data_IF_249885379004
#
_entry.id   IF_249885379004
#
_cell.length_a   1.000
_cell.length_b   1.000
_cell.length_c   1.000
_cell.angle_alpha   90.00
_cell.angle_beta   90.00
_cell.angle_gamma   90.00
#
_symmetry.space_group_name_H-M   'P 1'
#
loop_
_entity.id
_entity.type
_entity.pdbx_description
1 polymer ?
#
# COMPACT_ATOMS: atom_id res chain seq x y z
N UNK A 1 13.28 0.24 -15.76
CA UNK A 1 12.80 -1.41 -15.25
C UNK A 1 10.82 -1.14 -14.78
N UNK A 2 10.68 -2.49 -14.79
CA UNK A 2 8.93 -2.42 -14.66
C UNK A 2 8.77 -2.19 -12.84
N UNK A 3 8.06 -1.31 -12.95
CA UNK A 3 7.15 -1.71 -11.50
C UNK A 3 7.00 -2.83 -10.75
N UNK A 4 7.03 -3.44 -9.50
CA UNK A 4 6.44 -4.65 -8.99
C UNK A 4 5.48 -4.57 -7.99
N UNK A 5 4.19 -5.78 -8.18
CA UNK A 5 3.21 -5.81 -7.27
C UNK A 5 3.56 -6.64 -6.08
N UNK A 6 3.74 -6.67 -5.20
CA UNK A 6 3.97 -7.63 -4.13
C UNK A 6 2.61 -7.33 -3.23
N UNK A 7 2.17 -9.47 -3.39
CA UNK A 7 1.66 -10.09 -2.19
C UNK A 7 2.65 -10.56 -1.41
N UNK A 8 1.95 -10.00 0.25
CA UNK A 8 2.62 -10.76 1.60
C UNK A 8 1.32 -10.48 2.25
N UNK A 9 1.11 -12.39 2.58
CA UNK A 9 0.59 -12.38 3.45
C UNK A 9 1.49 -13.54 5.16
N UNK A 10 1.73 -12.95 6.22
CA UNK A 10 2.14 -14.02 7.16
C UNK A 10 3.35 -14.04 6.33
N UNK A 11 4.03 -13.40 5.72
CA UNK A 11 5.34 -13.79 5.08
C UNK A 11 5.99 -12.66 5.37
N UNK A 12 5.77 -11.65 6.37
CA UNK A 12 6.92 -10.40 6.34
C UNK A 12 8.31 -10.70 6.48
N UNK A 13 9.05 -11.27 7.22
CA UNK A 13 10.17 -11.97 7.69
C UNK A 13 10.83 -12.66 6.22
N UNK A 14 10.33 -13.41 5.52
CA UNK A 14 11.30 -13.72 4.42
C UNK A 14 11.01 -12.64 3.83
N UNK A 15 9.78 -12.15 3.00
CA UNK A 15 9.75 -10.14 2.40
C UNK A 15 11.46 -9.80 2.48
N UNK A 16 11.30 -9.15 3.91
CA UNK A 16 12.10 -8.21 4.47
C UNK A 16 13.67 -8.80 4.45
N UNK A 17 14.04 -9.91 4.35
CA UNK A 17 15.07 -10.58 4.57
C UNK A 17 15.37 -10.48 2.85
N UNK A 18 14.59 -11.38 1.82
CA UNK A 18 14.88 -10.74 0.47
C UNK A 18 15.41 -9.31 0.13
N UNK A 19 14.45 -8.52 0.55
CA UNK A 19 14.63 -7.06 0.15
C UNK A 19 16.14 -6.62 0.73
N UNK A 20 16.31 -7.33 1.54
CA UNK A 20 17.81 -6.56 2.11
C UNK A 20 19.29 -7.49 2.08
N UNK A 21 18.69 -8.87 1.93
CA UNK A 21 19.47 -9.98 1.79
C UNK A 21 20.20 -9.96 0.01
N UNK A 22 19.24 -9.68 -0.84
CA UNK A 22 18.76 -10.56 -2.36
C UNK A 22 19.28 -9.47 -3.22
N UNK A 23 18.90 -8.06 -2.34
CA UNK A 23 18.94 -7.09 -3.17
C UNK A 23 19.58 -6.00 -2.27
N UNK A 24 20.73 -5.22 -2.98
CA UNK A 24 21.49 -4.37 -2.32
C UNK A 24 20.96 -2.75 -2.43
N UNK A 25 21.96 -1.87 -1.31
CA UNK A 25 20.88 -0.58 -1.01
C UNK A 25 21.01 0.65 -2.05
N UNK A 26 21.67 0.12 -3.32
CA UNK A 26 22.22 1.50 -4.29
C UNK A 26 20.88 1.39 -5.14
N UNK A 27 20.85 2.86 -5.18
CA UNK A 27 19.70 3.09 -6.72
C UNK A 27 20.02 1.94 -7.50
N UNK A 28 18.76 1.23 -8.44
CA UNK A 28 19.00 0.45 -9.11
C UNK A 28 19.53 -1.18 -9.22
N UNK A 29 19.54 -1.82 -7.75
CA UNK A 29 19.69 -2.63 -6.68
C UNK A 29 18.16 -3.16 -6.89
N UNK A 30 17.57 -2.29 -6.78
CA UNK A 30 15.69 -2.17 -6.47
C UNK A 30 14.77 -2.30 -7.75
N UNK A 31 13.89 -2.73 -7.68
CA UNK A 31 12.88 -1.98 -8.80
C UNK A 31 12.31 -0.69 -8.32
N UNK A 32 12.60 0.03 -9.37
CA UNK A 32 12.64 1.51 -9.02
C UNK A 32 10.93 1.88 -8.64
N UNK A 33 10.02 0.99 -8.45
CA UNK A 33 8.49 1.17 -7.83
C UNK A 33 8.24 -0.37 -7.03
N UNK A 34 7.91 -0.10 -6.36
CA UNK A 34 7.11 -1.29 -5.43
C UNK A 34 5.89 -1.17 -5.08
N UNK A 35 4.84 -1.73 -5.37
CA UNK A 35 3.94 -1.58 -4.98
C UNK A 35 3.03 -3.04 -4.17
N UNK A 36 2.42 -2.31 -2.81
CA UNK A 36 2.44 -3.42 -1.55
C UNK A 36 0.84 -3.78 -1.64
N UNK A 37 0.28 -4.81 -2.52
CA UNK A 37 -1.27 -4.84 -2.59
C UNK A 37 -1.68 -5.78 -1.14
N UNK A 38 -2.97 -5.38 -1.21
CA UNK A 38 -4.18 -5.39 0.01
C UNK A 38 -3.02 -5.35 0.77
N UNK A 39 -2.47 -4.65 1.39
CA UNK A 39 -1.25 -4.25 2.82
C UNK A 39 -2.39 -4.44 4.39
N UNK A 40 -2.05 -5.71 4.71
CA UNK A 40 -2.67 -5.93 5.57
C UNK A 40 -1.34 -5.93 7.16
N UNK A 41 -0.92 -5.57 7.21
CA UNK A 41 0.37 -5.37 8.16
C UNK A 41 -0.24 -4.21 9.29
N UNK A 42 0.92 -3.98 10.17
CA UNK A 42 0.66 -3.04 10.79
C UNK A 42 1.50 -1.66 10.70
N UNK A 43 1.08 -0.26 11.23
CA UNK A 43 1.44 0.76 11.29
C UNK A 43 2.95 0.93 11.45
N UNK A 44 3.19 0.49 12.67
CA UNK A 44 4.92 0.07 13.20
C UNK A 44 5.84 -0.63 11.85
N UNK A 45 5.26 -1.71 11.23
CA UNK A 45 5.87 -2.03 10.00
C UNK A 45 6.00 -0.99 8.69
N UNK A 46 5.27 -0.23 8.20
CA UNK A 46 5.75 1.15 7.62
C UNK A 46 7.25 1.31 7.57
N UNK A 47 7.65 1.48 8.31
CA UNK A 47 8.87 2.02 8.64
C UNK A 47 10.14 0.83 8.22
N UNK A 48 9.68 -0.09 8.79
CA UNK A 48 10.64 -1.67 8.77
C UNK A 48 10.17 -1.94 6.60
N UNK A 49 9.41 -1.62 6.37
CA UNK A 49 8.99 -1.91 4.62
C UNK A 49 9.92 -0.61 4.11
N UNK A 50 9.59 0.23 4.68
CA UNK A 50 10.40 1.41 3.92
C UNK A 50 11.94 1.53 4.22
N UNK A 51 12.19 1.16 4.91
CA UNK A 51 13.67 0.91 5.61
C UNK A 51 14.73 -0.21 4.09
N UNK A 52 13.25 -1.26 4.37
CA UNK A 52 14.00 -2.17 3.35
C UNK A 52 14.07 -2.03 1.95
N UNK A 53 13.21 -0.88 1.34
CA UNK A 53 13.04 -0.91 -0.26
C UNK A 53 13.63 0.82 -0.51
N UNK A 54 14.84 0.95 0.77
CA UNK A 54 15.58 2.20 0.16
C UNK A 54 16.19 1.75 -0.98
N UNK A 55 17.03 2.83 -1.91
CA UNK A 55 17.30 2.72 -3.26
C UNK A 55 16.27 1.90 -4.55
N UNK A 56 14.85 2.02 -3.77
CA UNK A 56 13.49 2.34 -4.74
C UNK A 56 13.19 4.09 -4.88
N UNK A 57 12.30 4.03 -5.67
CA UNK A 57 12.20 6.01 -6.25
C UNK A 57 10.95 5.57 -5.11
N UNK A 58 10.23 4.97 -5.48
CA UNK A 58 8.50 5.07 -5.06
C UNK A 58 8.24 3.73 -4.45
N UNK A 59 7.32 3.89 -3.25
CA UNK A 59 7.01 3.05 -2.09
C UNK A 59 5.33 2.88 -1.98
N UNK A 60 4.31 2.13 -3.03
CA UNK A 60 2.99 2.22 -2.56
C UNK A 60 2.57 1.20 -1.91
N UNK A 61 1.03 1.85 -1.41
CA UNK A 61 0.49 0.19 -0.18
C UNK A 61 -1.23 0.56 -1.15
N UNK A 62 -1.42 -0.31 -1.02
CA UNK A 62 -2.69 -1.00 -1.89
C UNK A 62 -3.87 -1.05 -0.25
N UNK A 63 -4.87 -0.67 -0.37
CA UNK A 63 -5.88 -1.03 0.45
C UNK A 63 -7.28 -1.74 -0.40
N UNK A 64 -7.79 -2.97 -0.59
CA UNK A 64 -8.90 -3.25 -0.75
C UNK A 64 -10.36 -3.19 0.00
N UNK A 65 -10.86 -2.50 0.32
CA UNK A 65 -12.49 -2.85 1.29
C UNK A 65 -12.88 -4.38 1.91
N UNK A 66 -12.96 -4.77 0.78
CA UNK A 66 -13.49 -6.44 0.48
C UNK A 66 -12.06 -7.25 2.02
N UNK A 67 -11.25 -6.55 2.21
CA UNK A 67 -9.56 -7.62 2.65
C UNK A 67 -9.77 -6.56 4.07
N UNK A 68 -9.43 -5.37 3.91
CA UNK A 68 -8.46 -4.70 4.79
C UNK A 68 -9.66 -3.73 5.45
N UNK A 69 -10.81 -3.39 5.36
CA UNK A 69 -11.88 -2.37 5.87
C UNK A 69 -12.50 -3.28 7.34
N UNK A 70 -12.68 -4.73 7.49
CA UNK A 70 -13.25 -5.62 8.49
C UNK A 70 -12.10 -5.15 10.09
N UNK A 71 -10.97 -4.41 9.66
CA UNK A 71 -10.30 -4.02 10.97
C UNK A 71 -9.75 -2.41 11.12
N UNK A 72 -10.26 -2.28 12.57
CA UNK A 72 -10.29 -0.68 12.60
C UNK A 72 -9.06 -0.41 12.79
N UNK A 73 -7.54 -1.22 12.68
CA UNK A 73 -6.11 -0.66 12.66
C UNK A 73 -6.19 0.05 11.25
N UNK A 74 -6.60 -0.27 10.46
CA UNK A 74 -6.60 0.11 9.18
C UNK A 74 -6.37 1.64 8.87
N UNK A 75 -7.04 2.62 9.57
CA UNK A 75 -7.39 3.92 9.39
C UNK A 75 -5.21 4.41 10.27
N UNK A 76 -5.31 3.59 11.29
CA UNK A 76 -3.20 3.71 11.88
C UNK A 76 -2.52 3.81 10.70
N UNK A 77 -3.06 2.65 9.81
CA UNK A 77 -1.72 2.32 8.83
C UNK A 77 -1.60 3.10 7.86
N UNK A 78 -3.04 3.97 7.59
CA UNK A 78 -3.50 5.08 6.49
C UNK A 78 -2.99 6.01 7.26
N UNK A 79 -2.96 6.65 8.26
CA UNK A 79 -2.10 7.72 8.76
C UNK A 79 -0.91 7.78 8.57
N UNK A 80 -0.28 6.45 8.92
CA UNK A 80 1.66 6.04 9.23
C UNK A 80 2.03 6.32 7.45
N UNK A 81 1.15 6.01 6.67
CA UNK A 81 1.63 6.03 5.44
C UNK A 81 1.83 7.51 4.29
N UNK A 82 0.44 7.92 4.82
CA UNK A 82 -0.41 9.11 4.21
C UNK A 82 -0.04 9.39 2.75
N UNK A 83 -0.72 10.52 2.26
CA UNK A 83 -1.76 9.80 0.90
C UNK A 83 -0.98 9.70 -0.17
N UNK A 84 0.47 10.25 -0.27
CA UNK A 84 1.29 10.39 -1.25
C UNK A 84 1.76 8.38 -1.53
N UNK A 85 1.90 8.18 -0.62
CA UNK A 85 2.08 7.05 -1.10
C UNK A 85 0.97 5.58 -1.06
N UNK A 86 -0.44 6.10 -1.46
CA UNK A 86 -1.73 5.14 -1.31
C UNK A 86 -2.62 4.98 -2.55
N UNK A 87 -2.70 4.03 -2.48
CA UNK A 87 -3.24 3.26 -3.99
C UNK A 87 -4.84 2.90 -3.90
N UNK A 88 -5.72 3.51 -4.18
CA UNK A 88 -7.05 3.08 -4.48
C UNK A 88 -7.25 1.76 -5.19
N UNK A 89 -7.42 0.40 -4.70
CA UNK A 89 -8.28 -0.61 -5.40
C UNK A 89 -9.36 -1.41 -4.79
N UNK A 90 -9.50 -2.89 -5.47
CA UNK A 90 -10.53 -3.32 -5.03
C UNK A 90 -10.64 -4.74 -4.60
N UNK A 91 -9.71 -5.09 -5.29
CA UNK A 91 -9.17 -6.80 -5.14
C UNK A 91 -10.27 -7.81 -5.28
N UNK A 92 -11.65 -7.25 -6.28
CA UNK A 92 -12.84 -7.84 -6.33
C UNK A 92 -12.58 -8.76 -7.34
N UNK A 93 -13.00 -10.12 -7.18
CA UNK A 93 -12.99 -11.33 -8.52
C UNK A 93 -13.83 -10.25 -9.83
N UNK A 94 -15.17 -9.89 -9.06
CA UNK A 94 -16.36 -9.36 -9.88
C UNK A 94 -16.40 -8.20 -9.98
N UNK A 95 -16.17 -7.76 -11.20
CA UNK A 95 -16.34 -6.38 -11.85
C UNK A 95 -17.44 -5.53 -11.52
N UNK A 96 -18.87 -5.89 -11.41
CA UNK A 96 -19.78 -5.33 -10.62
C UNK A 96 -19.36 -4.43 -9.50
N UNK A 97 -19.14 -4.97 -8.39
CA UNK A 97 -18.73 -4.31 -7.36
C UNK A 97 -17.38 -3.27 -6.86
N UNK A 98 -16.57 -3.51 -8.29
CA UNK A 98 -15.55 -2.64 -8.39
C UNK A 98 -15.78 -0.82 -7.78
N UNK A 99 -16.95 -0.88 -8.78
CA UNK A 99 -16.99 1.00 -8.41
C UNK A 99 -17.09 1.09 -7.09
N UNK A 100 -18.37 0.64 -6.47
CA UNK A 100 -18.65 0.62 -4.88
C UNK A 100 -17.73 0.32 -4.57
N UNK A 101 -16.51 -0.63 -4.22
CA UNK A 101 -15.50 -0.55 -3.51
C UNK A 101 -14.47 0.42 -3.80
N UNK A 102 -14.49 1.05 -4.59
CA UNK A 102 -13.17 2.14 -5.07
C UNK A 102 -13.78 3.97 -4.45
N UNK A 103 -15.56 3.73 -4.48
CA UNK A 103 -15.79 4.70 -3.87
C UNK A 103 -15.97 4.31 -2.43
N UNK A 104 -15.83 3.37 -1.87
CA UNK A 104 -15.91 3.29 -0.39
C UNK A 104 -14.54 3.37 0.39
N UNK A 105 -13.05 2.88 -0.75
CA UNK A 105 -12.03 3.08 -0.33
C UNK A 105 -11.48 4.62 -0.55
N UNK A 106 -11.84 5.31 -1.49
CA UNK A 106 -11.55 6.67 -1.41
C UNK A 106 -12.04 7.52 -0.37
N UNK A 107 -13.53 7.07 0.45
CA UNK A 107 -14.11 7.93 1.70
C UNK A 107 -13.73 7.19 2.67
N UNK A 108 -13.02 6.42 3.01
CA UNK A 108 -12.67 5.64 4.18
C UNK A 108 -10.40 5.97 4.41
N UNK A 109 -10.06 6.42 3.29
CA UNK A 109 -9.06 7.42 3.16
C UNK A 109 -8.74 8.73 3.74
N UNK A 110 -9.97 9.10 2.84
CA UNK A 110 -10.37 10.50 3.24
C UNK A 110 -10.71 10.99 4.95
N UNK A 111 -11.55 9.77 5.63
CA UNK A 111 -11.92 9.91 6.65
C UNK A 111 -10.55 9.51 7.52
N UNK A 112 -9.97 8.39 7.11
CA UNK A 112 -8.51 8.27 7.85
C UNK A 112 -7.63 9.49 7.90
N UNK A 113 -7.51 10.36 6.93
CA UNK A 113 -6.17 11.48 6.66
C UNK A 113 -7.44 13.09 7.34
N UNK A 114 -8.78 12.92 7.51
CA UNK A 114 -9.36 14.52 7.18
C UNK A 114 -9.27 15.46 6.22
N UNK A 115 -9.39 14.15 5.27
CA UNK A 115 -9.34 15.15 3.52
C UNK A 115 -10.36 14.84 3.06
N UNK A 116 -10.46 15.73 1.69
CA UNK A 116 -12.00 15.76 0.96
C UNK A 116 -11.98 14.19 0.28
N UNK A 117 -13.09 13.81 -0.54
CA UNK A 117 -13.08 12.68 -1.40
C UNK A 117 -12.30 12.75 -2.27
N UNK A 118 -12.66 14.41 -3.23
CA UNK A 118 -12.13 14.19 -4.45
C UNK A 118 -10.68 14.95 -4.16
N UNK A 119 -10.11 15.24 -3.09
CA UNK A 119 -8.65 15.19 -2.64
C UNK A 119 -7.85 14.36 -3.15
N UNK A 120 -8.56 13.29 -2.41
CA UNK A 120 -8.02 11.65 -2.25
C UNK A 120 -7.94 11.73 -3.26
N UNK A 121 -8.90 11.03 -4.28
CA UNK A 121 -9.33 10.64 -5.79
C UNK A 121 -8.33 11.31 -7.08
N UNK A 122 -8.06 12.31 -6.53
CA UNK A 122 -6.85 12.97 -7.35
C UNK A 122 -5.30 12.59 -6.89
N UNK A 123 -5.12 12.69 -5.56
CA UNK A 123 -3.72 12.26 -5.40
C UNK A 123 -3.67 10.63 -5.75
N UNK A 124 -3.93 9.72 -5.43
CA UNK A 124 -4.63 8.27 -5.90
C UNK A 124 -4.25 8.16 -7.09
N UNK A 125 -4.78 9.17 -8.29
CA UNK A 125 -5.02 8.40 -9.49
C UNK A 125 -3.69 8.65 -10.37
#
# INVERSE_FOLDING_TARGET
QRPVSIHAVRAWGPLLDTLNKKFGKKKGDKPSRMYFHAFGGKAVQINQINAACRGSDEVFYGFAPCVNFRSPKTADVIRAIGIDSLVLESDRENYMAVREDLEANAQFIADALDMSKEEVTQRTA
#
